data_IF_197236434442
#
_entry.id   IF_197236434442
#
_cell.length_a   1.000
_cell.length_b   1.000
_cell.length_c   1.000
_cell.angle_alpha   90.00
_cell.angle_beta   90.00
_cell.angle_gamma   90.00
#
_symmetry.space_group_name_H-M   'P 1'
#
loop_
_entity.id
_entity.type
_entity.pdbx_description
1 polymer ?
#
# COMPACT_ATOMS: atom_id res chain seq x y z
N UNK A 1 3.02 -17.60 -5.97
CA UNK A 1 2.73 -15.97 -5.61
C UNK A 1 3.47 -16.05 -4.57
N UNK A 2 3.83 -14.77 -4.13
CA UNK A 2 5.03 -14.34 -3.21
C UNK A 2 4.17 -13.39 -2.25
N UNK A 3 3.75 -13.72 -1.40
CA UNK A 3 2.83 -12.36 -0.08
C UNK A 3 4.68 -12.02 0.37
N UNK A 4 4.67 -10.92 0.37
CA UNK A 4 5.41 -9.62 1.03
C UNK A 4 4.53 -9.62 2.04
N UNK A 5 5.22 -10.10 3.51
CA UNK A 5 4.25 -9.46 4.70
C UNK A 5 4.16 -8.02 4.65
N UNK A 6 3.23 -7.27 4.98
CA UNK A 6 3.14 -5.96 5.79
C UNK A 6 4.16 -6.08 7.01
N UNK A 7 4.63 -5.26 7.06
CA UNK A 7 5.23 -4.98 8.36
C UNK A 7 4.12 -3.75 9.50
N UNK A 8 4.00 -4.70 10.40
CA UNK A 8 3.12 -3.77 11.00
C UNK A 8 4.30 -3.69 12.36
N UNK A 9 3.77 -2.60 13.52
CA UNK A 9 4.77 -2.26 14.64
C UNK A 9 5.28 -1.03 14.72
N UNK A 10 5.89 -0.34 15.60
CA UNK A 10 6.55 0.62 16.13
C UNK A 10 7.85 0.56 15.41
N UNK A 11 8.07 1.33 14.76
CA UNK A 11 9.98 1.96 14.69
C UNK A 11 10.46 2.71 15.40
N UNK A 12 11.20 2.42 16.31
CA UNK A 12 11.99 3.50 17.49
C UNK A 12 13.02 4.24 17.09
N UNK A 13 13.10 5.24 17.41
CA UNK A 13 14.14 6.18 17.31
C UNK A 13 14.60 6.37 18.65
N UNK A 14 16.02 6.38 18.78
CA UNK A 14 16.77 6.85 20.26
C UNK A 14 18.05 7.70 19.83
N UNK A 15 17.74 9.02 20.64
CA UNK A 15 18.62 9.95 20.56
C UNK A 15 19.60 9.76 22.33
N UNK A 16 20.63 10.16 21.50
CA UNK A 16 21.52 9.75 22.84
C UNK A 16 22.35 11.09 22.75
N UNK A 17 22.97 12.02 24.02
CA UNK A 17 23.38 13.08 24.15
C UNK A 17 24.45 12.78 24.95
N UNK A 18 25.77 13.62 24.86
CA UNK A 18 27.06 13.17 25.71
C UNK A 18 27.49 14.51 26.36
N UNK A 19 27.86 14.74 27.32
CA UNK A 19 29.00 16.11 27.56
C UNK A 19 30.11 15.90 28.38
N UNK A 20 30.89 16.30 28.41
CA UNK A 20 32.06 16.89 29.23
C UNK A 20 32.05 17.58 30.63
N UNK A 21 31.19 18.17 31.05
CA UNK A 21 30.61 18.57 32.04
C UNK A 21 30.10 17.69 33.23
N UNK A 22 30.35 17.82 34.10
CA UNK A 22 29.71 16.88 34.96
C UNK A 22 28.05 16.99 35.15
N UNK A 23 27.40 15.88 34.93
CA UNK A 23 26.09 16.08 35.09
C UNK A 23 25.89 15.36 36.32
N UNK A 24 24.99 15.88 37.32
CA UNK A 24 24.22 15.65 38.25
C UNK A 24 23.23 14.82 38.03
N UNK A 25 22.56 15.02 37.13
CA UNK A 25 21.81 13.86 36.25
C UNK A 25 21.96 13.34 35.25
N UNK A 26 22.16 11.57 35.17
CA UNK A 26 23.16 11.63 33.79
C UNK A 26 22.45 10.79 32.51
N UNK A 27 21.47 10.91 32.92
CA UNK A 27 20.06 10.27 32.14
C UNK A 27 20.11 11.42 30.51
N UNK A 28 20.87 11.09 29.80
CA UNK A 28 20.27 11.63 28.36
C UNK A 28 20.45 11.22 27.30
N UNK A 29 19.31 10.32 26.95
CA UNK A 29 18.61 9.36 26.14
C UNK A 29 17.41 9.31 26.26
N UNK A 30 16.65 9.75 24.99
CA UNK A 30 15.34 9.76 24.91
C UNK A 30 14.78 8.78 23.37
N UNK A 31 13.93 7.85 24.13
CA UNK A 31 13.34 6.97 22.98
C UNK A 31 11.99 7.38 22.07
N UNK A 32 12.12 7.32 21.33
CA UNK A 32 10.24 7.81 20.72
C UNK A 32 10.09 6.53 19.75
N UNK A 33 8.84 6.01 19.94
CA UNK A 33 8.08 5.15 19.13
C UNK A 33 7.46 5.49 18.22
N UNK A 34 7.39 5.05 16.72
CA UNK A 34 6.76 5.73 15.61
C UNK A 34 5.81 4.48 15.30
N UNK A 35 4.60 4.51 15.27
CA UNK A 35 3.57 3.33 14.59
C UNK A 35 3.75 3.69 13.16
N UNK A 36 4.02 2.06 12.67
CA UNK A 36 3.51 2.17 11.45
C UNK A 36 2.41 1.95 11.12
N UNK A 37 1.55 2.70 10.05
CA UNK A 37 0.27 2.58 9.62
C UNK A 37 -0.17 1.80 8.21
N UNK A 38 -0.43 0.79 8.28
CA UNK A 38 -0.39 0.46 6.88
C UNK A 38 -2.15 1.04 6.36
N UNK A 39 -1.87 2.01 5.41
CA UNK A 39 -3.52 2.20 4.89
C UNK A 39 -3.42 1.55 3.13
N UNK A 40 -4.33 0.95 2.41
CA UNK A 40 -4.73 0.83 1.43
C UNK A 40 -5.93 1.69 0.43
N UNK A 41 -5.82 2.21 -0.47
CA UNK A 41 -6.71 3.03 -0.96
C UNK A 41 -7.24 2.14 -2.66
N UNK A 42 -8.03 1.08 -2.59
CA UNK A 42 -8.01 0.08 -3.30
C UNK A 42 -9.39 0.73 -4.42
N UNK A 43 -9.29 1.10 -5.43
CA UNK A 43 -10.30 0.99 -6.65
C UNK A 43 -9.95 0.42 -7.94
N UNK A 44 -11.41 -0.03 -8.11
CA UNK A 44 -11.62 -1.34 -9.29
C UNK A 44 -12.85 -1.07 -10.35
N UNK A 45 -12.15 -0.56 -11.30
CA UNK A 45 -13.09 -0.94 -12.54
C UNK A 45 -13.11 -1.15 -13.77
N UNK A 46 -14.78 -1.74 -14.10
CA UNK A 46 -14.48 -3.02 -15.03
C UNK A 46 -15.48 -2.06 -16.26
N UNK A 47 -14.62 -2.11 -17.66
CA UNK A 47 -15.15 -1.53 -18.56
C UNK A 47 -15.80 -2.42 -19.78
N UNK A 48 -17.01 -2.98 -19.85
CA UNK A 48 -17.35 -3.76 -21.29
C UNK A 48 -16.49 -3.38 -22.53
N UNK A 49 -16.06 -3.77 -23.33
CA UNK A 49 -16.02 -4.00 -24.66
C UNK A 49 -17.07 -2.79 -25.50
N UNK A 50 -18.32 -3.62 -25.05
CA UNK A 50 -19.46 -2.77 -25.71
C UNK A 50 -20.51 -2.90 -24.61
N UNK A 51 -21.31 -1.30 -25.25
CA UNK A 51 -22.78 -1.12 -23.92
C UNK A 51 -23.74 -2.26 -24.11
N UNK A 52 -23.93 -3.03 -25.66
CA UNK A 52 -25.13 -3.99 -25.31
C UNK A 52 -24.37 -5.08 -26.12
N UNK A 53 -24.92 -6.33 -25.60
CA UNK A 53 -24.30 -7.93 -26.44
C UNK A 53 -26.07 -8.46 -26.94
N UNK A 54 -25.44 -9.78 -27.73
CA UNK A 54 -26.52 -10.52 -27.83
C UNK A 54 -26.06 -11.57 -27.44
N UNK A 55 -27.06 -12.59 -26.88
CA UNK A 55 -27.24 -13.94 -26.66
C UNK A 55 -26.50 -14.62 -27.32
N UNK A 56 -25.34 -15.42 -27.13
CA UNK A 56 -24.19 -16.21 -27.82
C UNK A 56 -22.88 -15.23 -28.25
N UNK A 57 -23.04 -13.97 -28.16
CA UNK A 57 -22.03 -13.10 -28.68
C UNK A 57 -20.44 -13.22 -27.65
N UNK A 58 -19.31 -13.00 -27.55
CA UNK A 58 -18.40 -13.06 -27.42
C UNK A 58 -17.93 -11.31 -26.52
N UNK A 59 -17.58 -11.05 -25.75
CA UNK A 59 -17.24 -9.83 -25.14
C UNK A 59 -16.46 -9.45 -23.80
N UNK A 60 -15.31 -8.50 -24.65
CA UNK A 60 -14.29 -7.92 -23.62
C UNK A 60 -14.59 -7.36 -22.51
N UNK A 61 -13.78 -7.45 -21.13
CA UNK A 61 -14.37 -6.61 -20.32
C UNK A 61 -12.38 -6.04 -19.77
N UNK A 62 -12.28 -4.98 -19.65
CA UNK A 62 -11.21 -4.37 -18.88
C UNK A 62 -11.64 -4.22 -17.21
N UNK A 63 -10.35 -4.92 -16.60
CA UNK A 63 -10.51 -4.44 -15.22
C UNK A 63 -9.38 -3.81 -14.90
N UNK A 64 -9.30 -2.53 -14.13
CA UNK A 64 -8.14 -1.99 -13.30
C UNK A 64 -8.28 -1.84 -12.04
N UNK A 65 -7.16 -1.86 -11.60
CA UNK A 65 -7.19 -2.21 -10.03
C UNK A 65 -6.23 -0.92 -9.45
N UNK A 66 -6.47 -0.58 -8.83
CA UNK A 66 -5.55 0.96 -8.50
C UNK A 66 -5.44 1.17 -7.10
N UNK A 67 -4.30 1.26 -6.11
CA UNK A 67 -4.09 1.51 -5.13
C UNK A 67 -3.57 2.91 -4.87
N UNK A 68 -4.33 3.60 -4.64
CA UNK A 68 -4.63 5.31 -4.34
C UNK A 68 -3.17 6.13 -3.60
N UNK A 69 -2.78 5.28 -2.65
CA UNK A 69 -2.11 5.68 -1.57
C UNK A 69 -0.58 6.10 -1.65
N UNK A 70 0.01 6.50 -2.86
CA UNK A 70 1.67 6.46 -3.11
C UNK A 70 2.16 6.47 -1.69
N UNK A 71 3.19 5.85 -1.51
CA UNK A 71 4.56 5.31 -2.22
C UNK A 71 4.01 3.15 -3.06
N UNK A 72 3.21 3.24 -3.77
CA UNK A 72 2.95 2.10 -4.28
C UNK A 72 2.05 1.92 -5.74
N UNK A 73 2.05 2.99 -6.42
CA UNK A 73 1.33 2.85 -7.44
C UNK A 73 1.77 2.40 -8.59
N UNK A 74 2.95 1.29 -8.34
CA UNK A 74 3.68 0.93 -9.47
C UNK A 74 2.99 -0.49 -9.99
N UNK A 75 1.36 -1.12 -9.37
CA UNK A 75 0.75 -1.98 -9.17
C UNK A 75 -0.83 -1.43 -9.63
N UNK A 76 -0.85 -0.36 -10.51
CA UNK A 76 -2.49 -0.64 -11.14
C UNK A 76 -1.79 -1.77 -12.32
N UNK A 77 -3.09 -2.33 -12.01
CA UNK A 77 -3.25 -4.02 -12.98
C UNK A 77 -4.65 -3.58 -13.68
N UNK A 78 -3.72 -3.40 -15.00
CA UNK A 78 -5.21 -3.63 -16.23
C UNK A 78 -5.30 -5.05 -16.77
N UNK A 79 -6.21 -5.42 -16.91
CA UNK A 79 -6.19 -7.09 -17.32
C UNK A 79 -7.32 -7.03 -18.64
N UNK A 80 -7.35 -7.88 -19.43
CA UNK A 80 -8.29 -7.78 -20.07
C UNK A 80 -8.86 -9.69 -20.11
N UNK A 81 -9.94 -9.57 -20.14
CA UNK A 81 -10.83 -10.81 -20.44
C UNK A 81 -11.97 -11.07 -21.13
N UNK A 82 -11.94 -12.27 -22.08
CA UNK A 82 -13.16 -12.13 -22.85
C UNK A 82 -14.15 -13.24 -21.39
N UNK A 83 -15.81 -12.92 -21.79
CA UNK A 83 -16.77 -13.43 -21.19
C UNK A 83 -17.74 -13.72 -22.54
N UNK A 84 -18.50 -14.84 -22.09
CA UNK A 84 -19.59 -15.47 -22.96
C UNK A 84 -21.21 -14.94 -22.17
N UNK A 85 -22.06 -14.16 -23.35
CA UNK A 85 -23.27 -13.93 -22.82
C UNK A 85 -24.25 -14.90 -23.21
#
# INVERSE_FOLDING_TARGET
MRRSPATTGNITNTAVGTSTTPDPTPTNTVTVPTPVANVADVTVTKVASAVNATAGQTIGYTVTVVNGLGRGAERDRSQTCLARD
#
